data_IF_290497167964
#
_entry.id   IF_290497167964
#
_cell.length_a   1.000
_cell.length_b   1.000
_cell.length_c   1.000
_cell.angle_alpha   90.00
_cell.angle_beta   90.00
_cell.angle_gamma   90.00
#
_symmetry.space_group_name_H-M   'P 1'
#
loop_
_entity.id
_entity.type
_entity.pdbx_description
1 polymer ?
#
# COMPACT_ATOMS: atom_id res chain seq x y z
N UNK A 1 -13.44 -25.14 6.37
CA UNK A 1 -13.71 -23.47 5.65
C UNK A 1 -11.99 -23.63 5.75
N UNK A 2 -11.46 -24.09 4.19
CA UNK A 2 -10.37 -23.65 3.67
C UNK A 2 -9.93 -22.05 3.43
N UNK A 3 -8.83 -21.77 4.55
CA UNK A 3 -8.80 -20.30 4.18
C UNK A 3 -7.29 -20.15 3.17
N UNK A 4 -7.94 -20.56 1.97
CA UNK A 4 -6.95 -20.28 1.48
C UNK A 4 -7.27 -18.75 0.65
N UNK A 5 -6.41 -17.68 1.45
CA UNK A 5 -6.71 -16.02 0.97
C UNK A 5 -6.04 -16.48 -0.27
N UNK A 6 -6.11 -16.43 -1.39
CA UNK A 6 -5.72 -16.49 -2.74
C UNK A 6 -5.19 -15.11 -3.02
N UNK A 7 -3.92 -14.92 -3.81
CA UNK A 7 -3.12 -13.76 -3.87
C UNK A 7 -4.79 -12.42 -4.36
N UNK A 8 -5.52 -12.53 -5.00
CA UNK A 8 -6.54 -11.50 -5.21
C UNK A 8 -7.35 -11.35 -4.33
N UNK A 9 -7.51 -11.68 -3.48
CA UNK A 9 -7.86 -11.05 -2.09
C UNK A 9 -6.73 -9.93 -1.15
N UNK A 10 -5.81 -10.46 -0.87
CA UNK A 10 -4.69 -9.69 -0.44
C UNK A 10 -4.18 -8.36 -1.35
N UNK A 11 -4.73 -8.47 -2.88
CA UNK A 11 -3.94 -7.55 -3.48
C UNK A 11 -5.69 -6.49 -3.62
N UNK A 12 -6.68 -6.65 -3.17
CA UNK A 12 -8.01 -6.17 -3.17
C UNK A 12 -7.59 -5.56 -1.36
N UNK A 13 -7.43 -6.35 -0.42
CA UNK A 13 -7.31 -5.61 0.82
C UNK A 13 -6.10 -4.59 0.56
N UNK A 14 -5.60 -4.57 0.24
CA UNK A 14 -3.88 -3.95 0.23
C UNK A 14 -4.38 -2.88 -0.65
N UNK A 15 -5.32 -2.94 -1.87
CA UNK A 15 -5.83 -1.07 -2.31
C UNK A 15 -7.38 -0.69 -1.60
N UNK A 16 -7.97 -1.56 -1.15
CA UNK A 16 -9.38 -0.78 -0.31
C UNK A 16 -8.78 -0.32 1.18
N UNK A 17 -7.59 -1.04 1.69
CA UNK A 17 -7.51 -0.87 3.42
C UNK A 17 -6.35 -0.20 3.66
N UNK A 18 -5.42 -0.46 2.42
CA UNK A 18 -3.98 0.45 2.88
C UNK A 18 -3.77 1.34 1.95
N UNK A 19 -4.42 1.79 1.07
CA UNK A 19 -4.16 2.74 0.13
C UNK A 19 -3.23 2.48 -1.01
N UNK A 20 -3.20 1.63 -1.16
CA UNK A 20 -2.42 0.59 -2.15
C UNK A 20 -0.52 0.33 -2.04
N UNK A 21 -0.75 -0.13 -0.74
CA UNK A 21 0.58 -0.79 -0.16
C UNK A 21 0.56 -2.14 -1.09
N UNK A 22 2.13 -1.87 -1.65
CA UNK A 22 2.81 -3.37 -2.59
C UNK A 22 2.57 -4.44 -1.28
N UNK A 23 2.44 -5.63 -2.56
CA UNK A 23 3.26 -7.01 -1.88
C UNK A 23 4.59 -6.82 -1.45
N UNK A 24 5.55 -6.92 -0.52
CA UNK A 24 6.91 -6.29 -0.26
C UNK A 24 6.65 -5.41 0.77
N UNK A 25 6.11 -4.19 0.96
CA UNK A 25 6.06 -3.64 1.58
C UNK A 25 5.82 -3.87 3.19
N UNK A 26 6.61 -4.25 3.88
CA UNK A 26 7.01 -4.95 4.97
C UNK A 26 6.48 -3.69 6.18
N UNK A 27 7.08 -2.67 6.02
CA UNK A 27 7.17 -1.40 6.96
C UNK A 27 5.93 -0.17 6.56
N UNK A 28 4.73 -0.57 5.66
CA UNK A 28 3.87 -0.41 5.31
C UNK A 28 4.17 1.48 4.88
N UNK A 29 5.22 1.77 4.07
CA UNK A 29 5.07 3.11 3.87
C UNK A 29 5.37 3.67 2.92
N UNK A 30 4.41 2.51 1.72
CA UNK A 30 3.58 2.98 0.54
C UNK A 30 4.73 2.35 -0.38
N UNK A 31 6.11 1.42 -0.58
CA UNK A 31 7.11 1.13 -1.54
C UNK A 31 7.11 0.14 -0.66
N UNK A 32 7.46 -1.14 -1.60
CA UNK A 32 8.34 -1.89 -1.63
C UNK A 32 10.11 -2.14 -1.89
N UNK A 33 10.78 -2.11 -1.15
CA UNK A 33 12.14 -1.46 -1.32
C UNK A 33 12.99 -2.09 -0.37
N UNK A 34 14.80 -1.92 -0.18
CA UNK A 34 15.58 -2.45 0.34
C UNK A 34 15.50 -2.49 1.96
N UNK A 35 14.52 -1.19 2.53
CA UNK A 35 14.46 -1.16 3.72
C UNK A 35 13.61 -2.25 4.22
N UNK A 36 12.24 -2.68 3.74
CA UNK A 36 11.54 -4.17 3.23
C UNK A 36 12.33 -5.72 3.44
N UNK A 37 13.23 -5.85 2.79
CA UNK A 37 13.93 -6.72 2.35
C UNK A 37 15.25 -6.45 3.65
N UNK A 38 15.51 -5.81 4.06
CA UNK A 38 16.28 -5.74 5.62
C UNK A 38 15.56 -5.88 6.58
N UNK A 39 14.31 -5.21 6.60
CA UNK A 39 13.15 -5.29 7.93
C UNK A 39 13.27 -6.95 8.30
N UNK A 40 12.60 -7.44 7.19
CA UNK A 40 12.34 -9.12 7.09
C UNK A 40 13.30 -10.04 7.31
N UNK A 41 14.95 -9.89 6.65
CA UNK A 41 15.76 -10.52 6.87
C UNK A 41 16.44 -10.56 8.23
N UNK A 42 16.08 -9.01 8.73
CA UNK A 42 16.58 -8.93 9.96
C UNK A 42 15.69 -9.59 11.58
N UNK A 43 14.20 -9.87 11.20
CA UNK A 43 13.72 -11.10 11.71
C UNK A 43 13.54 -12.11 12.09
N UNK A 44 15.01 -12.67 11.14
CA UNK A 44 15.28 -13.91 10.76
C UNK A 44 14.77 -15.94 10.77
N UNK A 45 13.19 -14.96 10.10
CA UNK A 45 12.26 -16.30 9.78
C UNK A 45 12.59 -16.81 8.86
N UNK A 46 13.31 -16.28 7.95
CA UNK A 46 13.63 -16.99 6.23
C UNK A 46 14.12 -18.27 6.01
N UNK A 47 13.66 -19.22 5.90
CA UNK A 47 13.60 -20.55 5.52
C UNK A 47 13.87 -21.15 6.96
N UNK A 48 13.49 -20.95 8.17
CA UNK A 48 13.78 -21.25 9.53
C UNK A 48 13.31 -22.90 9.71
N UNK A 49 12.24 -23.03 9.08
CA UNK A 49 11.55 -24.39 9.04
C UNK A 49 10.72 -23.84 10.35
N UNK A 50 10.51 -23.49 11.17
CA UNK A 50 9.11 -23.06 11.82
C UNK A 50 7.97 -22.76 12.06
N UNK A 51 7.17 -23.45 11.49
CA UNK A 51 6.05 -23.34 11.15
C UNK A 51 5.07 -21.99 11.51
N UNK A 52 4.07 -21.27 11.01
CA UNK A 52 2.92 -20.50 11.07
C UNK A 52 3.89 -19.71 12.18
N UNK A 53 5.35 -19.02 11.93
CA UNK A 53 5.71 -18.13 12.85
C UNK A 53 6.22 -16.77 12.34
N UNK A 54 5.57 -17.01 11.04
CA UNK A 54 5.91 -15.15 10.20
C UNK A 54 4.55 -14.39 10.09
N UNK A 55 4.30 -13.10 10.42
CA UNK A 55 3.59 -11.94 10.08
C UNK A 55 3.97 -11.29 8.85
N UNK A 56 3.10 -10.62 7.81
CA UNK A 56 3.43 -9.56 7.24
C UNK A 56 4.85 -8.75 7.25
N UNK A 57 5.14 -8.20 8.52
CA UNK A 57 6.16 -7.79 9.23
C UNK A 57 7.62 -7.98 8.89
N UNK A 58 7.30 -9.44 8.83
CA UNK A 58 8.68 -10.24 9.11
C UNK A 58 8.52 -11.44 7.65
N UNK A 59 7.70 -10.79 6.53
CA UNK A 59 7.79 -11.66 5.34
C UNK A 59 6.76 -12.79 4.77
N UNK A 60 5.93 -13.07 5.36
CA UNK A 60 4.66 -13.64 4.98
C UNK A 60 3.77 -12.98 4.00
N UNK A 61 4.12 -12.65 3.25
CA UNK A 61 3.56 -11.80 1.78
C UNK A 61 2.42 -12.68 1.21
N UNK A 62 2.74 -14.26 1.05
CA UNK A 62 1.82 -14.75 0.48
C UNK A 62 0.46 -15.37 1.31
N UNK A 63 0.52 -15.15 2.89
CA UNK A 63 -0.34 -15.26 3.57
C UNK A 63 -0.20 -16.85 4.02
N UNK A 64 0.90 -17.28 3.94
CA UNK A 64 0.33 -19.12 4.29
C UNK A 64 1.44 -19.05 5.67
N UNK A 65 1.77 -18.49 6.58
CA UNK A 65 1.99 -18.53 8.05
C UNK A 65 3.81 -18.51 8.06
N UNK A 66 4.30 -18.95 6.83
CA UNK A 66 5.96 -18.58 6.36
C UNK A 66 6.53 -17.51 6.08
N UNK A 67 7.64 -17.17 6.23
CA UNK A 67 8.96 -16.58 5.48
C UNK A 67 9.54 -17.34 4.29
N UNK A 68 9.22 -17.72 3.33
CA UNK A 68 10.29 -18.43 2.67
C UNK A 68 10.26 -18.03 0.90
N UNK A 69 11.11 -18.40 -0.08
CA UNK A 69 11.40 -18.29 -1.14
C UNK A 69 10.14 -18.00 -1.84
N UNK A 70 9.09 -18.54 -1.51
CA UNK A 70 7.24 -18.48 -2.44
C UNK A 70 7.28 -16.99 -1.56
N UNK A 71 7.42 -16.56 -0.94
CA UNK A 71 6.86 -14.61 -0.82
C UNK A 71 7.38 -14.06 -1.57
N UNK A 72 9.42 -13.98 -1.27
CA UNK A 72 9.98 -13.23 -2.32
C UNK A 72 9.50 -13.61 -4.10
N UNK A 73 8.93 -14.62 -4.11
CA UNK A 73 8.00 -14.98 -5.83
C UNK A 73 7.31 -14.04 -5.69
N UNK A 74 6.23 -14.19 -5.13
CA UNK A 74 4.72 -13.30 -5.05
C UNK A 74 5.01 -11.91 -5.04
N UNK A 75 6.00 -11.27 -3.74
CA UNK A 75 6.24 -10.27 -4.17
C UNK A 75 7.11 -9.46 -5.34
N UNK A 76 7.63 -9.84 -5.94
CA UNK A 76 8.47 -9.47 -7.19
C UNK A 76 7.61 -9.89 -8.25
N UNK A 77 6.86 -11.02 -8.48
CA UNK A 77 5.85 -11.17 -9.54
C UNK A 77 4.99 -9.25 -9.87
N UNK A 78 4.47 -8.96 -8.55
CA UNK A 78 3.68 -7.30 -9.32
C UNK A 78 5.00 -6.56 -9.51
N UNK A 79 5.95 -6.69 -9.76
CA UNK A 79 6.71 -5.75 -10.72
C UNK A 79 7.20 -4.12 -9.41
N UNK A 80 6.49 -4.54 -8.49
CA UNK A 80 6.75 -3.38 -7.45
C UNK A 80 7.99 -2.97 -6.96
N UNK A 81 9.30 -3.51 -6.62
CA UNK A 81 10.39 -3.22 -5.75
C UNK A 81 11.07 -2.17 -6.96
N UNK A 82 11.55 -0.88 -5.84
CA UNK A 82 11.92 0.24 -6.08
C UNK A 82 11.00 1.09 -7.10
N UNK A 83 10.03 0.21 -7.55
CA UNK A 83 8.96 1.34 -8.51
C UNK A 83 8.05 2.43 -7.74
N UNK A 84 8.88 3.42 -7.49
CA UNK A 84 7.70 4.34 -6.23
C UNK A 84 6.36 4.34 -6.79
N UNK A 85 5.35 3.83 -5.75
CA UNK A 85 4.25 3.87 -5.99
C UNK A 85 3.99 5.77 -6.60
N UNK A 86 3.33 5.12 -7.91
CA UNK A 86 3.40 6.32 -8.70
C UNK A 86 2.63 7.15 -7.65
N UNK A 87 3.37 8.57 -7.27
CA UNK A 87 2.78 9.78 -6.75
C UNK A 87 1.28 9.78 -7.56
N UNK A 88 -0.08 10.01 -7.44
CA UNK A 88 -0.95 10.18 -7.88
C UNK A 88 -0.74 11.59 -8.20
N UNK A 89 -0.64 11.26 -9.82
CA UNK A 89 0.46 12.57 -11.10
C UNK A 89 -0.82 13.31 -10.64
N UNK A 90 0.34 14.54 -10.60
CA UNK A 90 -0.18 16.16 -10.54
C UNK A 90 -1.50 16.39 -11.57
N UNK A 91 -1.66 15.61 -12.99
CA UNK A 91 -2.49 15.49 -13.78
C UNK A 91 -3.76 14.75 -12.95
N UNK A 92 -3.80 13.80 -12.77
CA UNK A 92 -4.66 12.23 -11.83
C UNK A 92 -5.50 13.13 -10.81
N UNK A 93 -4.91 14.26 -9.82
CA UNK A 93 -4.98 15.14 -9.07
C UNK A 93 -5.98 16.22 -9.57
N UNK A 94 -5.56 17.02 -10.87
CA UNK A 94 -5.83 18.25 -11.51
C UNK A 94 -7.17 17.98 -12.35
N UNK A 95 -7.00 16.30 -12.66
CA UNK A 95 -8.32 15.85 -13.64
C UNK A 95 -9.49 15.84 -12.56
N UNK A 96 -9.07 15.12 -11.51
CA UNK A 96 -10.01 15.04 -10.17
C UNK A 96 -10.97 16.35 -9.72
N UNK A 97 -10.25 17.02 -9.74
CA UNK A 97 -10.13 18.90 -9.23
C UNK A 97 -10.65 19.69 -10.45
N UNK A 98 -10.51 19.43 -11.26
CA UNK A 98 -11.37 19.77 -12.94
C UNK A 98 -12.94 19.69 -12.70
N UNK A 99 -13.56 18.20 -12.86
CA UNK A 99 -13.96 17.05 -13.06
C UNK A 99 -15.06 16.90 -11.63
N UNK A 100 -14.77 17.87 -10.77
CA UNK A 100 -16.24 17.63 -10.02
C UNK A 100 -17.25 18.64 -9.88
N UNK A 101 -18.34 18.04 -9.75
CA UNK A 101 -19.45 19.03 -9.37
C UNK A 101 -19.23 20.18 -8.51
N UNK A 102 -19.07 21.32 -8.92
CA UNK A 102 -18.72 23.09 -8.02
C UNK A 102 -19.31 22.92 -6.55
N UNK A 103 -18.83 22.14 -5.71
CA UNK A 103 -19.22 22.39 -4.57
C UNK A 103 -19.03 24.07 -4.08
N UNK A 104 -19.86 24.76 -3.32
CA UNK A 104 -19.92 26.09 -3.41
C UNK A 104 -19.51 26.13 -1.68
N UNK A 105 -18.09 26.47 -2.07
CA UNK A 105 -17.60 27.38 -1.15
C UNK A 105 -16.20 27.17 -1.03
N UNK A 106 -15.56 26.51 -1.85
CA UNK A 106 -13.96 26.02 -1.98
C UNK A 106 -13.70 26.37 -3.32
N UNK A 107 -12.78 27.29 -3.36
CA UNK A 107 -11.58 27.76 -4.39
C UNK A 107 -10.19 27.50 -4.61
N UNK A 108 -9.82 26.30 -5.25
CA UNK A 108 -8.52 25.56 -5.35
C UNK A 108 -7.91 25.88 -5.85
N UNK A 109 -7.83 27.17 -6.51
CA UNK A 109 -6.39 28.16 -7.13
C UNK A 109 -5.71 28.72 -5.99
N UNK A 110 -6.37 29.41 -5.07
CA UNK A 110 -5.94 29.97 -3.91
C UNK A 110 -5.74 29.57 -2.33
N UNK A 111 -6.66 28.56 -2.14
CA UNK A 111 -6.31 27.65 -0.94
C UNK A 111 -6.74 28.09 0.30
N UNK A 112 -7.54 29.64 0.29
CA UNK A 112 -8.17 30.28 1.51
C UNK A 112 -9.58 29.79 1.59
N UNK A 113 -10.70 30.01 2.46
CA UNK A 113 -11.49 30.01 2.48
C UNK A 113 -12.25 31.58 2.44
N UNK A 114 -13.39 31.51 1.57
CA UNK A 114 -13.62 32.87 1.41
C UNK A 114 -14.23 33.45 2.64
N UNK A 115 -13.79 35.09 2.98
CA UNK A 115 -14.21 35.55 4.57
C UNK A 115 -15.93 35.41 4.28
N UNK A 116 -16.50 34.80 5.78
CA UNK A 116 -17.86 34.69 6.00
C UNK A 116 -18.47 36.08 5.92
N UNK A 117 -19.52 35.76 5.15
CA UNK A 117 -20.71 37.23 5.00
C UNK A 117 -21.40 37.26 6.51
N UNK A 118 -20.89 38.29 6.78
CA UNK A 118 -21.39 38.97 7.94
C UNK A 118 -23.22 38.66 8.38
N UNK A 119 -23.62 38.03 9.11
CA UNK A 119 -24.67 37.96 9.46
C UNK A 119 -25.33 39.55 9.63
N UNK A 120 -26.08 39.65 8.73
CA UNK A 120 -27.84 40.40 9.02
C UNK A 120 -28.98 39.76 9.41
#
# INVERSE_FOLDING_TARGET
ASGDVFAPDVTTYLDHFLGGASIGDANLDGRFDSADLVLVFTAGGYEDNVLQNSNWDQGDWNCDGEFDSSDLVAAFQTGGYQNESRPLSAAMVDHWFRNQPRHPGFDPHTGRGLPGKRLE
#
